data_IF_847259241180
#
_entry.id   IF_847259241180
#
_cell.length_a   1.000
_cell.length_b   1.000
_cell.length_c   1.000
_cell.angle_alpha   90.00
_cell.angle_beta   90.00
_cell.angle_gamma   90.00
#
_symmetry.space_group_name_H-M   'P 1'
#
loop_
_entity.id
_entity.type
_entity.pdbx_description
1 polymer ?
#
# COMPACT_ATOMS: atom_id res chain seq x y z
N UNK A 1 16.62 -5.33 -45.43
CA UNK A 1 16.05 -4.58 -46.37
C UNK A 1 14.44 -4.57 -45.28
N UNK A 2 13.81 -3.68 -44.56
CA UNK A 2 12.78 -3.17 -45.78
C UNK A 2 11.38 -3.61 -45.25
N UNK A 3 11.14 -2.61 -44.30
CA UNK A 3 9.52 -2.56 -43.85
C UNK A 3 8.61 -3.77 -43.03
N UNK A 4 7.91 -3.31 -42.12
CA UNK A 4 6.95 -2.02 -42.46
C UNK A 4 5.59 -2.47 -41.07
N UNK A 5 5.16 -0.64 -40.56
CA UNK A 5 4.20 -0.25 -40.08
C UNK A 5 3.37 -0.82 -39.01
N UNK A 6 2.55 -0.37 -38.04
CA UNK A 6 1.61 -0.45 -37.09
C UNK A 6 0.83 0.02 -37.64
N UNK A 7 -1.49 -0.45 -37.38
CA UNK A 7 -1.59 0.08 -36.15
C UNK A 7 -2.88 -0.90 -35.32
N UNK A 8 -3.24 -0.25 -34.22
CA UNK A 8 -4.15 -0.41 -33.49
C UNK A 8 -4.95 -1.64 -33.50
N UNK A 9 -5.45 -1.64 -32.23
CA UNK A 9 -6.98 -2.07 -31.86
C UNK A 9 -7.08 -1.93 -30.48
N UNK A 10 -7.46 -1.19 -29.40
CA UNK A 10 -8.21 -1.42 -28.09
C UNK A 10 -9.53 -2.00 -28.17
N UNK A 11 -9.96 -3.46 -27.82
CA UNK A 11 -11.59 -3.54 -27.70
C UNK A 11 -11.70 -4.36 -25.76
N UNK A 12 -12.14 -3.43 -25.72
CA UNK A 12 -13.06 -3.67 -24.20
C UNK A 12 -13.85 -4.66 -24.63
N UNK A 13 -14.00 -5.96 -23.79
CA UNK A 13 -15.21 -6.93 -24.08
C UNK A 13 -16.36 -6.31 -22.72
N UNK A 14 -17.51 -6.29 -23.37
CA UNK A 14 -18.86 -5.99 -22.63
C UNK A 14 -19.18 -7.50 -22.05
N UNK A 15 -19.75 -7.65 -20.71
CA UNK A 15 -20.39 -8.83 -20.00
C UNK A 15 -22.35 -8.65 -20.82
N UNK A 16 -22.51 -9.91 -21.30
CA UNK A 16 -23.51 -10.21 -21.64
C UNK A 16 -24.41 -10.71 -20.47
N UNK A 17 -25.82 -9.90 -20.47
CA UNK A 17 -26.87 -11.02 -19.47
C UNK A 17 -28.36 -11.28 -20.43
N UNK A 18 -28.62 -12.41 -20.47
CA UNK A 18 -29.66 -13.14 -20.90
C UNK A 18 -31.29 -12.73 -20.68
N UNK A 19 -31.74 -12.94 -22.02
CA UNK A 19 -32.92 -12.45 -22.20
C UNK A 19 -33.77 -13.48 -21.39
N UNK A 20 -35.03 -12.99 -21.14
CA UNK A 20 -36.17 -13.87 -20.81
C UNK A 20 -37.56 -13.04 -21.79
N UNK A 21 -38.50 -13.46 -22.62
CA UNK A 21 -39.07 -13.75 -23.65
C UNK A 21 -40.99 -12.83 -23.07
N UNK A 22 -41.33 -12.19 -23.44
CA UNK A 22 -42.95 -11.72 -24.05
C UNK A 22 -43.93 -12.86 -24.29
N UNK A 23 -44.88 -12.59 -23.67
CA UNK A 23 -46.22 -12.66 -24.80
C UNK A 23 -47.06 -12.09 -24.70
N UNK A 24 -48.48 -12.24 -25.63
CA UNK A 24 -49.70 -10.37 -25.41
C UNK A 24 -51.11 -11.03 -25.32
N UNK A 25 -51.48 -10.01 -24.74
CA UNK A 25 -53.14 -9.52 -24.86
C UNK A 25 -54.33 -10.76 -25.04
N UNK A 26 -55.60 -10.42 -25.29
CA UNK A 26 -56.52 -8.64 -24.76
C UNK A 26 -57.62 -8.77 -24.48
N UNK A 27 -57.91 -7.59 -24.08
CA UNK A 27 -59.87 -7.72 -24.32
C UNK A 27 -60.43 -6.66 -22.89
N UNK A 28 -61.57 -5.74 -23.41
CA UNK A 28 -62.25 -4.65 -22.50
C UNK A 28 -63.73 -5.53 -22.30
N UNK A 29 -64.96 -5.04 -21.13
CA UNK A 29 -64.32 -3.49 -20.82
C UNK A 29 -64.81 -3.72 -19.28
N UNK A 30 -65.45 -2.01 -18.43
CA UNK A 30 -65.86 -1.70 -17.28
C UNK A 30 -67.31 -2.02 -17.18
N UNK A 31 -67.97 -1.81 -16.04
CA UNK A 31 -67.79 -1.15 -14.76
C UNK A 31 -67.45 -1.42 -13.24
N UNK A 32 -67.69 -0.55 -12.22
CA UNK A 32 -68.36 -0.08 -10.69
C UNK A 32 -67.63 -1.06 -9.60
N UNK A 33 -67.43 -0.06 -8.23
CA UNK A 33 -67.61 -0.30 -6.91
C UNK A 33 -66.24 -0.93 -6.19
N UNK A 34 -65.81 0.10 -5.40
CA UNK A 34 -64.74 -0.51 -4.39
C UNK A 34 -65.08 -1.18 -2.97
N UNK A 35 -64.52 -1.44 -2.31
CA UNK A 35 -63.57 -1.37 -1.16
C UNK A 35 -62.37 -1.80 -1.33
N UNK A 36 -61.76 -0.78 -0.30
CA UNK A 36 -60.30 -0.54 0.08
C UNK A 36 -59.89 -1.45 1.26
N UNK A 37 -58.58 -2.07 1.28
CA UNK A 37 -57.39 -2.87 2.07
C UNK A 37 -56.29 -2.28 1.54
N UNK A 38 -55.07 -2.55 2.85
CA UNK A 38 -54.25 -0.91 2.76
C UNK A 38 -52.61 -1.05 1.91
N UNK A 39 -52.28 -0.17 2.75
CA UNK A 39 -50.59 -0.08 1.64
C UNK A 39 -50.04 -0.81 1.88
N UNK A 40 -49.30 -1.64 0.94
CA UNK A 40 -48.22 -2.23 1.19
C UNK A 40 -47.10 -1.43 0.90
N UNK A 41 -46.13 -1.43 2.20
CA UNK A 41 -44.67 -0.41 2.02
C UNK A 41 -44.22 -0.54 0.99
N UNK A 42 -43.20 0.41 0.60
CA UNK A 42 -42.81 0.39 -1.17
C UNK A 42 -41.52 -0.10 -0.22
N UNK A 43 -40.88 -1.20 -1.05
CA UNK A 43 -39.47 -1.30 -0.83
C UNK A 43 -38.48 -0.14 -0.73
N UNK A 44 -37.59 0.28 -0.25
CA UNK A 44 -36.67 1.03 -0.54
C UNK A 44 -35.56 0.83 -1.54
N UNK A 45 -35.70 2.09 -2.49
CA UNK A 45 -34.96 2.52 -3.72
C UNK A 45 -33.33 2.01 -3.36
N UNK A 46 -32.89 1.11 -4.22
CA UNK A 46 -31.16 1.08 -3.67
C UNK A 46 -30.70 2.47 -4.05
N UNK A 47 -29.67 2.85 -3.46
CA UNK A 47 -29.56 4.54 -4.23
C UNK A 47 -28.38 4.24 -5.09
N UNK A 48 -29.06 5.06 -6.20
CA UNK A 48 -27.92 5.10 -7.99
C UNK A 48 -26.53 5.90 -7.31
N UNK A 49 -26.04 4.89 -8.33
CA UNK A 49 -24.44 5.08 -8.08
C UNK A 49 -24.22 6.28 -8.25
N UNK A 50 -23.24 7.46 -7.93
CA UNK A 50 -23.51 8.62 -8.37
C UNK A 50 -22.63 8.56 -9.92
N UNK A 51 -23.24 9.53 -11.04
CA UNK A 51 -23.07 9.12 -12.16
C UNK A 51 -21.19 9.83 -12.24
N UNK A 52 -20.99 9.02 -12.89
CA UNK A 52 -19.45 9.25 -13.15
C UNK A 52 -19.01 11.00 -14.10
N UNK A 53 -18.57 11.61 -13.13
CA UNK A 53 -18.34 12.99 -13.85
C UNK A 53 -18.27 13.36 -15.61
N UNK A 54 -19.17 13.86 -15.83
CA UNK A 54 -19.12 14.08 -17.80
C UNK A 54 -18.28 15.00 -17.68
N UNK A 55 -16.41 14.79 -18.44
CA UNK A 55 -15.84 15.36 -18.60
C UNK A 55 -15.98 16.64 -19.94
N UNK A 56 -15.80 17.84 -20.15
CA UNK A 56 -16.04 18.64 -21.29
C UNK A 56 -14.98 18.00 -22.05
N UNK A 57 -15.25 17.63 -23.59
CA UNK A 57 -14.17 17.36 -24.20
C UNK A 57 -13.27 18.44 -24.51
N UNK A 58 -13.09 19.54 -24.25
CA UNK A 58 -12.65 20.80 -23.98
C UNK A 58 -11.61 20.68 -23.44
N UNK A 59 -11.69 20.31 -21.68
CA UNK A 59 -10.91 20.06 -20.79
C UNK A 59 -10.13 18.54 -20.86
N UNK A 60 -10.47 17.46 -21.34
CA UNK A 60 -9.98 16.31 -21.28
C UNK A 60 -8.46 16.30 -21.68
N UNK A 61 -8.19 17.10 -22.50
CA UNK A 61 -6.38 17.18 -22.52
C UNK A 61 -5.86 17.82 -21.47
N UNK A 62 -6.30 18.79 -21.51
CA UNK A 62 -5.96 19.81 -19.79
C UNK A 62 -5.83 18.58 -18.56
N UNK A 63 -7.06 18.41 -18.76
CA UNK A 63 -6.98 17.42 -16.70
C UNK A 63 -6.54 16.36 -17.16
N UNK A 64 -6.09 15.55 -18.89
CA UNK A 64 -5.39 14.51 -18.55
C UNK A 64 -3.92 14.71 -18.59
N UNK A 65 -3.56 15.77 -19.05
CA UNK A 65 -2.36 15.82 -18.62
C UNK A 65 -1.45 16.77 -17.53
N UNK A 66 -2.59 17.28 -16.64
CA UNK A 66 -2.03 17.44 -15.27
C UNK A 66 -2.10 15.71 -14.19
N UNK A 67 -3.16 14.98 -14.83
CA UNK A 67 -3.20 13.79 -14.13
C UNK A 67 -2.24 13.30 -14.07
N UNK A 68 -1.91 12.67 -15.31
CA UNK A 68 -0.26 12.14 -16.15
C UNK A 68 0.98 12.88 -15.26
N UNK A 69 0.84 14.24 -15.37
CA UNK A 69 1.87 14.99 -14.41
C UNK A 69 1.88 14.49 -12.93
N UNK A 70 0.92 14.99 -12.11
CA UNK A 70 0.86 14.56 -11.00
C UNK A 70 0.55 12.95 -10.57
N UNK A 71 0.61 11.71 -11.75
CA UNK A 71 1.41 10.92 -11.08
C UNK A 71 2.52 10.88 -11.21
N UNK A 72 3.20 11.06 -12.51
CA UNK A 72 3.99 10.69 -12.40
C UNK A 72 5.47 11.72 -11.39
N UNK A 73 4.88 12.84 -10.98
CA UNK A 73 5.58 13.42 -9.97
C UNK A 73 5.40 12.87 -8.46
N UNK A 74 4.28 12.50 -8.09
CA UNK A 74 4.24 11.39 -7.23
C UNK A 74 4.98 10.41 -7.20
N UNK A 75 4.98 9.30 -8.14
CA UNK A 75 5.78 8.39 -7.95
C UNK A 75 7.45 8.77 -8.32
N UNK A 76 7.99 10.04 -8.91
CA UNK A 76 9.38 10.44 -8.51
C UNK A 76 9.44 10.33 -7.67
N UNK A 77 8.43 11.96 -6.72
CA UNK A 77 9.15 11.71 -5.15
C UNK A 77 8.99 10.64 -4.32
N UNK A 78 8.21 9.31 -4.67
CA UNK A 78 8.55 8.47 -3.52
C UNK A 78 9.89 7.77 -4.15
N UNK A 79 9.94 7.57 -5.17
CA UNK A 79 11.36 6.67 -5.79
C UNK A 79 12.29 7.65 -5.44
N UNK A 80 12.73 9.14 -5.30
CA UNK A 80 14.02 9.46 -5.19
C UNK A 80 13.81 10.20 -3.94
N UNK A 81 12.78 10.73 -3.15
CA UNK A 81 12.54 11.28 -1.97
C UNK A 81 12.96 9.98 -0.63
N UNK A 82 12.76 8.82 -1.04
CA UNK A 82 13.76 7.90 -0.32
C UNK A 82 15.18 7.93 -0.51
N UNK A 83 15.66 8.36 -1.53
CA UNK A 83 17.39 9.31 -1.26
C UNK A 83 17.57 10.32 -0.60
N UNK A 84 15.91 11.16 -0.70
CA UNK A 84 16.75 12.17 0.38
C UNK A 84 16.25 13.86 -0.68
N UNK A 85 16.02 13.21 -2.50
CA UNK A 85 15.45 13.89 -2.75
C UNK A 85 14.32 15.01 -2.61
N UNK A 86 14.34 16.12 -2.88
CA UNK A 86 13.00 17.15 -2.72
C UNK A 86 12.90 17.38 -3.61
N UNK A 87 11.61 18.57 -3.87
CA UNK A 87 11.77 20.05 -4.97
C UNK A 87 12.67 20.99 -4.65
N UNK A 88 13.23 21.11 -3.82
CA UNK A 88 14.32 22.06 -3.37
C UNK A 88 15.26 21.79 -3.79
N UNK A 89 15.78 20.60 -4.49
CA UNK A 89 17.11 20.12 -5.07
C UNK A 89 16.40 19.85 -6.46
N UNK A 90 15.79 20.54 -7.01
CA UNK A 90 15.66 20.28 -8.47
C UNK A 90 15.13 21.83 -9.45
N UNK A 91 16.13 21.94 -10.06
CA UNK A 91 16.00 23.39 -11.04
C UNK A 91 14.51 22.70 -12.04
N UNK A 92 13.73 23.39 -11.89
CA UNK A 92 12.09 23.02 -12.02
C UNK A 92 11.89 23.05 -13.55
N UNK A 93 12.60 24.21 -14.53
CA UNK A 93 13.12 24.09 -15.94
C UNK A 93 14.08 23.47 -16.62
N UNK A 94 15.11 23.47 -16.41
CA UNK A 94 15.69 22.14 -16.58
C UNK A 94 15.32 20.89 -16.15
N UNK A 95 14.51 20.34 -15.27
CA UNK A 95 14.19 19.31 -14.70
C UNK A 95 12.96 18.96 -16.17
N UNK A 96 12.21 19.91 -16.55
CA UNK A 96 11.06 19.75 -16.88
C UNK A 96 11.77 19.58 -18.54
N UNK A 97 12.54 20.56 -18.94
CA UNK A 97 13.50 20.28 -20.14
C UNK A 97 13.84 19.20 -20.92
N UNK A 98 14.84 18.55 -19.90
CA UNK A 98 15.09 16.87 -20.14
C UNK A 98 14.03 15.78 -19.80
N UNK A 99 12.81 16.38 -18.66
CA UNK A 99 11.95 15.25 -19.18
C UNK A 99 11.26 15.31 -20.36
N UNK A 100 11.20 16.12 -21.02
CA UNK A 100 10.09 16.06 -22.40
C UNK A 100 10.82 15.96 -23.61
N UNK A 101 12.33 16.21 -23.60
CA UNK A 101 13.45 15.79 -24.39
C UNK A 101 13.58 14.02 -24.51
N UNK A 102 13.75 14.08 -23.06
CA UNK A 102 13.70 11.98 -22.95
C UNK A 102 12.23 11.62 -23.46
N UNK A 103 11.39 11.63 -23.07
CA UNK A 103 9.95 11.58 -23.66
C UNK A 103 9.23 11.77 -25.18
N UNK A 104 10.43 12.80 -26.09
CA UNK A 104 10.25 12.60 -27.41
C UNK A 104 11.68 11.97 -28.04
N UNK A 105 12.25 11.11 -27.19
CA UNK A 105 13.31 10.28 -27.86
C UNK A 105 14.32 11.12 -27.98
N UNK A 106 14.63 12.40 -27.40
CA UNK A 106 15.72 13.22 -28.02
C UNK A 106 17.00 12.99 -27.35
N UNK A 107 18.51 13.28 -27.93
CA UNK A 107 19.64 12.99 -27.01
C UNK A 107 19.81 14.14 -26.00
N UNK A 108 20.22 13.55 -24.96
CA UNK A 108 20.14 14.48 -23.62
C UNK A 108 20.91 15.91 -24.39
N UNK A 109 20.44 17.02 -24.19
CA UNK A 109 20.98 18.38 -24.50
C UNK A 109 22.31 18.43 -23.69
N UNK A 110 22.75 18.00 -23.11
CA UNK A 110 24.10 18.21 -22.31
C UNK A 110 24.94 16.58 -22.68
N UNK A 111 26.02 17.00 -22.31
CA UNK A 111 26.81 16.04 -22.65
C UNK A 111 26.95 15.19 -21.38
N UNK A 112 27.17 13.62 -22.04
CA UNK A 112 26.69 12.63 -20.59
C UNK A 112 27.74 12.92 -19.36
N UNK A 113 28.93 12.82 -19.99
CA UNK A 113 29.98 13.21 -18.43
C UNK A 113 29.47 14.46 -17.31
N UNK A 114 29.29 15.28 -18.12
CA UNK A 114 28.30 16.92 -17.29
C UNK A 114 27.29 15.99 -16.18
N UNK A 115 26.57 15.41 -16.93
CA UNK A 115 25.01 14.18 -16.35
C UNK A 115 25.83 13.88 -15.33
N UNK A 116 26.25 13.33 -15.24
CA UNK A 116 26.96 11.72 -14.61
C UNK A 116 27.77 12.73 -13.22
N UNK A 117 28.82 13.37 -13.59
CA UNK A 117 29.46 14.58 -12.47
C UNK A 117 28.00 15.50 -11.65
N UNK A 118 26.89 15.93 -12.73
CA UNK A 118 25.89 16.32 -11.69
C UNK A 118 25.22 15.34 -10.51
N UNK A 119 25.23 14.31 -11.37
CA UNK A 119 24.25 13.13 -10.49
C UNK A 119 25.10 12.55 -9.06
N UNK A 120 26.63 12.79 -9.43
CA UNK A 120 27.90 12.47 -8.48
C UNK A 120 28.10 13.49 -7.30
N UNK A 121 28.13 14.78 -7.92
CA UNK A 121 27.82 15.96 -6.57
C UNK A 121 26.71 15.84 -6.26
N UNK A 122 25.62 15.66 -6.83
CA UNK A 122 24.04 15.69 -6.14
C UNK A 122 23.83 14.28 -4.89
N UNK A 123 24.84 13.51 -5.27
CA UNK A 123 24.91 11.94 -4.49
C UNK A 123 25.73 12.56 -2.84
N UNK A 124 26.62 13.11 -3.51
CA UNK A 124 27.52 13.69 -1.87
C UNK A 124 26.62 14.96 -1.65
N UNK A 125 25.85 16.04 -1.84
CA UNK A 125 25.29 16.35 -0.81
C UNK A 125 24.03 16.17 -0.54
N UNK A 126 23.60 14.70 -0.92
CA UNK A 126 22.40 14.43 -0.16
C UNK A 126 23.11 13.48 0.68
N UNK A 127 23.83 12.92 0.90
CA UNK A 127 24.60 12.39 1.34
C UNK A 127 24.77 13.19 3.22
N UNK A 128 25.60 14.26 2.45
CA UNK A 128 25.86 15.09 3.68
C UNK A 128 24.81 15.95 4.87
N UNK A 129 23.44 16.41 4.24
CA UNK A 129 22.28 16.38 4.23
C UNK A 129 21.72 15.50 5.11
N UNK A 130 22.09 14.01 4.86
CA UNK A 130 21.83 12.71 5.66
C UNK A 130 22.48 12.92 6.94
N UNK A 131 23.33 13.18 6.95
CA UNK A 131 24.35 12.82 8.18
C UNK A 131 24.20 14.03 9.51
N UNK A 132 23.48 14.78 8.48
CA UNK A 132 23.47 16.51 9.12
C UNK A 132 22.03 16.21 9.76
N UNK A 133 20.72 15.34 9.12
CA UNK A 133 19.29 15.30 9.50
C UNK A 133 19.69 14.32 10.58
N UNK A 134 20.76 13.38 10.55
CA UNK A 134 20.53 11.86 11.77
C UNK A 134 21.09 12.77 12.89
N UNK A 135 21.80 13.50 12.85
CA UNK A 135 22.62 14.27 13.80
C UNK A 135 21.42 15.27 14.86
N UNK A 136 20.98 15.99 14.02
CA UNK A 136 19.71 16.71 14.29
C UNK A 136 18.80 16.06 14.99
N UNK A 137 17.90 15.26 14.35
CA UNK A 137 16.95 14.36 14.32
C UNK A 137 17.28 13.47 15.95
N UNK A 138 18.56 12.99 16.08
CA UNK A 138 18.72 11.92 16.97
C UNK A 138 19.10 12.86 18.41
N UNK A 139 19.38 14.38 18.44
CA UNK A 139 19.22 15.30 19.60
C UNK A 139 18.13 15.66 19.72
N UNK A 140 17.54 16.17 18.37
CA UNK A 140 16.24 16.63 18.88
C UNK A 140 15.11 15.44 19.75
N UNK A 141 15.12 14.08 19.11
CA UNK A 141 14.79 12.55 19.74
C UNK A 141 14.86 12.64 20.91
N UNK A 142 16.12 12.73 21.34
CA UNK A 142 16.19 12.17 22.79
C UNK A 142 15.97 13.05 23.67
N UNK A 143 16.12 14.54 23.14
CA UNK A 143 15.38 15.97 23.97
C UNK A 143 14.04 15.18 24.62
N UNK A 144 13.33 15.35 23.21
CA UNK A 144 11.62 14.78 23.14
C UNK A 144 11.48 13.59 24.51
N UNK A 145 12.46 12.62 24.11
CA UNK A 145 11.67 11.82 24.55
C UNK A 145 12.23 11.97 26.36
N UNK A 146 13.44 12.65 26.70
CA UNK A 146 13.89 13.22 28.16
C UNK A 146 12.84 14.05 28.56
N UNK A 147 12.18 14.51 27.70
CA UNK A 147 10.90 15.60 28.12
C UNK A 147 9.61 14.96 28.24
N UNK A 148 9.43 13.90 27.57
CA UNK A 148 8.23 13.34 27.08
C UNK A 148 8.07 11.67 28.63
N UNK A 149 9.16 11.57 28.79
CA UNK A 149 9.32 10.41 30.23
C UNK A 149 8.76 11.25 31.70
N UNK A 150 9.39 12.37 32.02
CA UNK A 150 8.79 13.60 33.11
C UNK A 150 7.01 13.60 33.19
N UNK A 151 6.14 13.00 32.14
CA UNK A 151 5.00 13.49 31.68
C UNK A 151 4.42 12.74 32.29
N UNK A 152 3.02 13.00 33.21
CA UNK A 152 2.40 12.24 34.13
C UNK A 152 1.29 10.91 33.28
N UNK A 153 1.42 10.32 33.31
CA UNK A 153 1.13 9.03 32.65
C UNK A 153 1.98 8.53 31.67
N UNK A 154 2.81 8.87 31.53
CA UNK A 154 3.99 8.30 30.71
C UNK A 154 4.93 6.82 31.35
N UNK A 155 4.87 5.76 30.75
CA UNK A 155 5.20 4.75 31.43
C UNK A 155 7.04 4.28 30.32
N UNK A 156 8.36 4.27 30.59
CA UNK A 156 9.12 4.36 30.03
C UNK A 156 9.70 2.10 30.38
N UNK A 157 9.69 1.68 29.45
CA UNK A 157 9.92 0.36 29.38
C UNK A 157 11.75 0.33 30.05
N UNK A 158 12.15 -0.95 30.02
CA UNK A 158 13.65 -1.15 30.11
C UNK A 158 14.32 -1.29 28.90
N UNK A 159 13.74 -1.39 27.56
CA UNK A 159 14.38 -1.05 26.35
C UNK A 159 14.53 0.36 25.62
N UNK A 160 13.35 0.92 26.72
CA UNK A 160 13.62 2.90 26.22
C UNK A 160 12.51 3.12 25.40
N UNK A 161 11.39 2.26 25.17
CA UNK A 161 9.97 2.43 24.68
C UNK A 161 9.21 3.35 25.55
N UNK A 162 8.81 4.21 25.23
CA UNK A 162 7.67 4.96 26.14
C UNK A 162 6.25 5.21 25.78
N UNK A 163 5.37 5.11 26.73
CA UNK A 163 4.00 4.54 26.07
C UNK A 163 3.01 5.24 26.95
N UNK A 164 1.81 5.90 26.46
CA UNK A 164 0.96 6.56 27.32
C UNK A 164 -0.45 5.69 27.33
N UNK A 165 -1.51 5.18 28.56
CA UNK A 165 -2.78 4.75 27.96
C UNK A 165 -4.01 5.76 28.10
N UNK A 166 -4.09 5.57 26.79
CA UNK A 166 -5.15 6.82 26.17
C UNK A 166 -6.54 6.06 26.76
N UNK A 167 -6.66 4.64 26.64
CA UNK A 167 -7.89 3.95 26.78
C UNK A 167 -7.61 2.69 27.57
N UNK A 168 -8.09 2.07 28.67
CA UNK A 168 -7.75 0.69 29.11
C UNK A 168 -8.49 0.10 28.18
N UNK A 169 -7.88 -1.61 27.87
CA UNK A 169 -8.35 -2.64 27.42
C UNK A 169 -8.80 -3.62 28.37
N UNK A 170 -9.63 -4.63 27.95
CA UNK A 170 -9.57 -5.80 28.77
C UNK A 170 -8.46 -6.33 29.03
N UNK A 171 -8.99 -7.73 29.62
CA UNK A 171 -8.39 -8.69 30.49
C UNK A 171 -7.08 -9.51 29.48
N UNK A 172 -7.61 -9.44 28.27
CA UNK A 172 -7.06 -10.18 27.29
C UNK A 172 -5.93 -9.62 26.88
N UNK A 173 -4.39 -10.68 26.68
CA UNK A 173 -3.45 -10.46 26.35
C UNK A 173 -2.90 -11.34 25.10
N UNK A 174 -1.67 -10.90 24.49
CA UNK A 174 -1.07 -11.84 23.88
C UNK A 174 -0.20 -12.72 24.51
N UNK A 175 -0.44 -14.29 24.46
CA UNK A 175 0.39 -14.94 24.68
C UNK A 175 0.89 -15.93 24.10
N UNK A 176 2.74 -15.79 23.89
CA UNK A 176 3.22 -16.09 23.35
C UNK A 176 3.44 -17.63 23.37
N UNK A 177 3.05 -18.43 22.39
CA UNK A 177 3.21 -19.79 21.96
C UNK A 177 4.65 -20.63 22.46
N UNK A 178 3.99 -21.99 22.77
CA UNK A 178 5.32 -22.80 23.22
C UNK A 178 6.15 -22.93 22.34
N UNK A 179 7.51 -23.01 22.94
CA UNK A 179 9.16 -22.92 22.45
C UNK A 179 8.69 -23.93 21.06
N UNK A 180 9.04 -23.72 19.76
CA UNK A 180 9.19 -24.58 18.93
C UNK A 180 8.00 -24.49 17.72
N UNK A 181 6.86 -23.62 18.30
CA UNK A 181 5.73 -23.16 17.59
C UNK A 181 5.64 -21.98 16.55
N UNK A 182 5.28 -22.04 15.43
CA UNK A 182 5.30 -20.40 14.27
C UNK A 182 4.26 -19.89 15.43
N UNK A 183 4.65 -18.60 15.24
CA UNK A 183 3.74 -17.16 15.63
C UNK A 183 3.04 -16.81 14.91
N UNK A 184 1.89 -17.94 14.18
CA UNK A 184 0.73 -17.51 13.28
C UNK A 184 -0.52 -16.29 13.82
N UNK A 185 -0.32 -15.34 14.92
CA UNK A 185 -0.89 -14.59 15.31
C UNK A 185 -1.10 -13.34 14.14
N UNK A 186 -2.27 -13.13 14.12
CA UNK A 186 -2.33 -11.37 14.10
C UNK A 186 -3.00 -10.80 14.78
N UNK A 187 -3.00 -9.34 14.58
CA UNK A 187 -3.85 -8.29 15.56
C UNK A 187 -4.11 -7.29 14.56
N UNK A 188 -5.05 -7.09 14.75
CA UNK A 188 -5.56 -6.53 13.91
C UNK A 188 -5.98 -4.66 14.37
N UNK A 189 -5.21 -3.84 14.26
CA UNK A 189 -5.16 -2.47 15.03
C UNK A 189 -5.76 -1.82 13.99
N UNK A 190 -6.01 -0.46 14.85
CA UNK A 190 -5.85 1.07 14.49
C UNK A 190 -4.70 1.64 14.52
N UNK A 191 -4.44 2.33 13.42
CA UNK A 191 -2.87 3.28 14.18
C UNK A 191 -2.94 4.42 13.40
N UNK A 192 -2.26 5.24 14.15
CA UNK A 192 -1.75 6.69 13.46
C UNK A 192 -0.53 6.89 13.76
N UNK A 193 0.09 6.85 12.69
CA UNK A 193 1.99 7.39 13.05
C UNK A 193 2.12 8.64 12.61
N UNK A 194 2.68 9.63 13.62
CA UNK A 194 3.30 11.30 13.55
C UNK A 194 4.50 10.88 14.09
N UNK A 195 4.97 12.03 13.40
CA UNK A 195 7.20 12.72 13.55
C UNK A 195 6.89 13.47 14.86
N UNK A 196 7.78 14.09 15.20
CA UNK A 196 7.88 14.76 16.48
C UNK A 196 7.06 16.03 16.00
N UNK A 197 7.33 16.38 14.89
CA UNK A 197 7.13 17.82 14.29
C UNK A 197 5.43 17.74 14.27
N UNK A 198 4.59 16.22 14.75
CA UNK A 198 2.89 16.42 14.60
C UNK A 198 2.72 16.10 12.98
N UNK A 199 4.03 15.74 11.64
CA UNK A 199 3.71 15.04 10.29
C UNK A 199 2.99 13.96 10.37
N UNK A 200 2.31 13.62 9.75
CA UNK A 200 1.40 12.58 9.27
C UNK A 200 2.41 11.66 8.76
N UNK A 201 3.22 10.52 8.88
CA UNK A 201 3.45 9.38 8.01
C UNK A 201 2.99 8.49 7.22
N UNK A 202 1.80 7.75 8.47
CA UNK A 202 1.22 6.67 8.07
C UNK A 202 0.14 6.62 8.99
N UNK A 203 -1.32 6.04 8.56
CA UNK A 203 -2.38 5.80 9.19
C UNK A 203 -2.84 4.60 8.70
N UNK A 204 -3.66 3.80 9.66
CA UNK A 204 -4.77 2.95 9.07
C UNK A 204 -5.81 3.21 8.32
N UNK A 205 -6.50 2.90 7.45
CA UNK A 205 -7.42 3.56 6.62
C UNK A 205 -9.27 3.32 8.03
N UNK A 206 -9.82 4.65 7.96
CA UNK A 206 -10.65 4.70 9.25
C UNK A 206 -11.66 3.94 9.51
N UNK A 207 -12.10 3.33 10.31
CA UNK A 207 -13.15 2.46 10.64
C UNK A 207 -12.43 1.08 10.15
N UNK A 208 -11.25 0.62 9.61
CA UNK A 208 -10.58 -0.63 9.06
C UNK A 208 -9.44 -1.26 9.81
N UNK A 209 -10.15 -2.05 10.60
CA UNK A 209 -8.59 -2.63 11.46
C UNK A 209 -7.52 -3.45 10.63
N UNK A 210 -6.32 -2.65 10.65
CA UNK A 210 -5.63 -3.66 9.89
C UNK A 210 -4.67 -4.74 10.06
N UNK A 211 -4.91 -5.89 9.14
CA UNK A 211 -3.83 -7.13 10.26
C UNK A 211 -2.61 -7.14 10.29
N UNK A 212 -1.95 -6.92 11.03
CA UNK A 212 -0.37 -6.81 11.08
C UNK A 212 0.36 -7.97 12.08
N UNK A 213 1.42 -8.51 11.81
CA UNK A 213 2.10 -9.88 12.11
C UNK A 213 3.07 -9.08 13.53
N UNK A 214 3.64 -10.15 13.95
CA UNK A 214 4.99 -9.28 15.13
C UNK A 214 6.18 -8.89 13.97
N UNK A 215 6.18 -9.27 12.66
CA UNK A 215 7.16 -8.05 11.43
C UNK A 215 6.50 -6.83 11.14
N UNK A 216 7.11 -6.63 12.50
CA UNK A 216 7.26 -4.72 12.94
C UNK A 216 8.47 -4.26 13.25
N UNK A 217 8.72 -2.98 13.41
CA UNK A 217 9.48 -2.39 14.42
C UNK A 217 9.62 -2.74 15.38
N UNK A 218 10.53 -3.10 16.24
CA UNK A 218 11.05 -3.38 17.38
C UNK A 218 9.85 -3.09 18.38
N UNK A 219 10.02 -1.33 18.96
CA UNK A 219 9.48 -0.61 19.52
C UNK A 219 7.16 -1.35 19.92
N UNK A 220 6.96 -1.70 18.41
CA UNK A 220 6.22 -2.14 18.30
C UNK A 220 5.54 -3.38 18.46
N UNK A 221 6.70 -4.35 18.25
CA UNK A 221 6.36 -5.78 18.57
C UNK A 221 6.02 -6.05 19.90
N UNK A 222 7.27 -4.98 20.74
CA UNK A 222 6.93 -4.46 22.15
C UNK A 222 5.74 -4.19 22.72
N UNK A 223 5.21 -3.14 22.26
CA UNK A 223 3.44 -2.98 22.17
C UNK A 223 2.80 -4.16 22.21
N UNK A 224 2.35 -4.52 21.58
CA UNK A 224 1.38 -5.38 20.84
C UNK A 224 1.56 -6.62 21.96
N UNK A 225 2.82 -7.58 22.22
CA UNK A 225 3.05 -8.06 23.00
C UNK A 225 2.77 -7.82 24.73
N UNK A 226 2.58 -6.84 25.04
CA UNK A 226 2.53 -5.93 26.17
C UNK A 226 0.86 -5.73 26.45
N UNK A 227 0.27 -4.88 25.30
CA UNK A 227 -0.86 -4.18 25.55
C UNK A 227 -1.56 -5.15 25.63
N UNK A 228 -2.93 -4.58 26.60
CA UNK A 228 -4.19 -5.69 26.42
C UNK A 228 -5.12 -5.07 25.16
N UNK A 229 -6.14 -6.26 24.78
CA UNK A 229 -6.77 -6.26 23.52
C UNK A 229 -7.82 -5.17 24.42
N UNK A 230 -8.58 -3.99 23.23
CA UNK A 230 -9.16 -3.20 22.99
C UNK A 230 -8.58 -1.97 23.88
N UNK A 231 -7.40 -2.15 24.34
CA UNK A 231 -6.59 -0.92 25.01
C UNK A 231 -6.06 -0.45 23.74
N UNK A 232 -6.01 1.63 24.09
CA UNK A 232 -5.73 2.40 23.54
C UNK A 232 -4.95 2.79 23.71
N UNK A 233 -3.48 2.65 23.61
CA UNK A 233 -2.37 3.51 23.83
C UNK A 233 -1.29 4.80 22.95
N UNK A 234 -0.54 5.92 23.34
CA UNK A 234 0.23 6.42 22.50
C UNK A 234 1.41 6.14 23.29
N UNK A 235 2.31 5.70 21.88
CA UNK A 235 3.36 4.98 21.76
C UNK A 235 4.49 6.14 21.55
N UNK A 236 5.97 6.26 22.23
CA UNK A 236 6.64 7.23 21.31
C UNK A 236 8.21 6.22 21.98
N UNK A 237 8.38 5.97 20.12
CA UNK A 237 9.24 4.55 19.98
C UNK A 237 10.83 5.76 19.60
N UNK A 238 11.49 5.46 20.21
CA UNK A 238 12.69 6.12 19.73
C UNK A 238 13.69 5.14 18.84
N UNK A 239 14.49 6.09 17.81
CA UNK A 239 14.82 5.63 16.67
C UNK A 239 15.39 4.19 16.68
N UNK A 240 16.34 3.74 17.56
CA UNK A 240 16.86 2.65 18.04
C UNK A 240 15.97 1.34 17.75
N UNK A 241 14.43 1.53 17.92
CA UNK A 241 13.81 0.98 18.52
C UNK A 241 12.35 0.96 17.20
N UNK A 242 12.80 1.59 15.97
CA UNK A 242 12.29 2.21 15.18
C UNK A 242 12.83 1.66 13.73
N UNK A 243 13.27 2.70 12.91
CA UNK A 243 13.96 2.49 11.18
C UNK A 243 15.14 3.28 11.96
N UNK A 244 15.88 3.32 12.59
CA UNK A 244 17.92 3.73 13.36
C UNK A 244 18.01 4.81 12.07
N UNK A 245 19.24 4.34 11.66
CA UNK A 245 19.90 5.69 11.65
C UNK A 245 20.00 5.62 9.92
N UNK A 246 18.73 4.64 9.30
CA UNK A 246 18.46 4.64 7.57
C UNK A 246 17.36 5.54 7.40
N UNK A 247 17.35 6.02 6.30
CA UNK A 247 16.31 6.88 5.61
C UNK A 247 14.89 5.50 5.30
N UNK A 248 13.99 5.79 6.11
CA UNK A 248 13.30 4.31 5.89
C UNK A 248 11.84 5.70 4.14
N UNK A 249 11.95 6.26 4.62
CA UNK A 249 10.77 7.13 3.27
C UNK A 249 11.19 8.54 2.99
N UNK A 250 10.51 9.00 1.57
CA UNK A 250 10.86 10.69 1.57
C UNK A 250 10.05 11.29 3.09
N UNK A 251 9.36 10.66 4.05
CA UNK A 251 8.29 11.26 5.09
C UNK A 251 9.46 10.78 6.64
N UNK A 252 10.28 9.63 6.56
CA UNK A 252 11.37 9.54 7.65
C UNK A 252 12.19 9.45 7.33
N UNK A 253 12.85 10.43 7.86
CA UNK A 253 14.59 10.74 7.66
C UNK A 253 15.33 9.82 8.88
N UNK A 254 16.46 10.05 8.72
CA UNK A 254 17.05 9.49 9.61
C UNK A 254 16.95 9.67 11.36
N UNK A 255 17.03 8.43 11.98
CA UNK A 255 17.23 8.62 13.53
C UNK A 255 15.81 9.79 14.42
N UNK A 256 14.57 9.01 12.97
CA UNK A 256 13.65 9.82 13.26
C UNK A 256 13.00 9.15 14.73
N UNK A 257 12.36 9.93 15.91
CA UNK A 257 11.76 9.15 16.97
C UNK A 257 10.11 8.97 16.37
N UNK A 258 9.54 7.89 16.53
CA UNK A 258 7.98 7.78 15.90
C UNK A 258 6.81 7.39 16.86
N UNK A 259 5.67 8.85 16.72
CA UNK A 259 5.00 8.74 17.35
C UNK A 259 4.00 8.01 17.38
N UNK A 260 2.73 6.83 17.80
CA UNK A 260 1.97 6.42 17.38
C UNK A 260 0.52 6.35 18.56
N UNK A 261 -0.24 6.88 17.52
CA UNK A 261 -1.58 5.92 18.50
C UNK A 261 -1.92 4.80 18.22
N UNK A 262 -2.33 4.07 19.02
CA UNK A 262 -2.45 2.24 18.72
C UNK A 262 -3.63 2.02 19.50
N UNK A 263 -4.70 1.55 19.06
CA UNK A 263 -5.32 0.36 19.02
C UNK A 263 -4.93 -0.71 18.64
N UNK A 264 -5.08 -1.82 19.84
CA UNK A 264 -5.52 -3.19 19.51
C UNK A 264 -6.82 -3.81 19.79
N UNK A 265 -7.29 -3.97 18.82
CA UNK A 265 -8.64 -4.23 18.31
C UNK A 265 -9.28 -5.79 19.03
N UNK A 266 -7.95 -6.71 18.26
CA UNK A 266 -8.15 -7.99 18.36
C UNK A 266 -7.30 -8.75 18.14
N UNK A 267 -7.00 -9.71 18.30
CA UNK A 267 -5.78 -10.95 18.49
C UNK A 267 -6.48 -11.93 17.64
N UNK A 268 -5.76 -12.83 16.46
CA UNK A 268 -6.59 -14.23 16.22
C UNK A 268 -5.91 -14.84 15.63
N UNK A 269 -5.89 -15.96 14.79
CA UNK A 269 -5.11 -16.90 14.43
C UNK A 269 -5.01 -16.53 12.82
N UNK A 270 -3.66 -16.37 12.23
CA UNK A 270 -3.06 -15.73 10.95
C UNK A 270 -3.99 -17.26 10.10
N UNK A 271 -4.71 -16.68 9.40
CA UNK A 271 -5.23 -17.82 8.19
C UNK A 271 -4.19 -18.13 7.51
N UNK A 272 -3.92 -19.81 7.38
CA UNK A 272 -2.80 -20.97 6.50
C UNK A 272 -2.63 -20.02 5.99
N UNK A 273 -1.31 -19.67 5.60
CA UNK A 273 -1.18 -18.87 4.43
C UNK A 273 -0.80 -20.09 3.29
N UNK A 274 -1.66 -19.54 2.52
CA UNK A 274 -1.97 -20.14 0.90
C UNK A 274 -0.71 -20.21 0.50
N UNK A 275 0.50 -20.72 0.25
CA UNK A 275 1.22 -20.55 -0.65
C UNK A 275 0.62 -20.00 -1.56
N UNK A 276 1.37 -18.44 -2.35
CA UNK A 276 0.92 -18.11 -3.05
C UNK A 276 1.00 -18.72 -4.27
N UNK A 277 -0.07 -19.21 -5.06
CA UNK A 277 -0.07 -20.19 -6.26
C UNK A 277 -0.31 -19.50 -7.28
N UNK A 278 0.97 -18.72 -7.94
CA UNK A 278 1.31 -18.04 -8.83
C UNK A 278 -0.33 -18.88 -10.28
N UNK A 279 -0.96 -17.50 -10.51
CA UNK A 279 -1.51 -17.68 -11.54
C UNK A 279 -1.64 -18.98 -12.38
N UNK A 280 -2.16 -19.91 -13.12
CA UNK A 280 -1.20 -20.63 -13.63
C UNK A 280 -0.76 -20.33 -14.95
N UNK A 281 0.12 -20.61 -15.59
CA UNK A 281 0.40 -20.13 -17.02
C UNK A 281 -0.50 -20.77 -18.02
N UNK A 282 -1.37 -20.11 -19.18
CA UNK A 282 -2.01 -21.04 -19.67
C UNK A 282 -1.27 -21.81 -20.66
N UNK A 283 -1.30 -23.34 -20.62
CA UNK A 283 -0.98 -23.92 -21.51
C UNK A 283 -1.04 -25.41 -21.73
N UNK A 284 -2.15 -26.02 -20.98
CA UNK A 284 -2.08 -27.26 -21.03
C UNK A 284 -3.34 -27.81 -22.42
N UNK A 285 -2.79 -27.74 -23.34
CA UNK A 285 -3.28 -28.29 -24.28
C UNK A 285 -4.05 -29.80 -24.68
N UNK A 286 -5.28 -29.88 -25.19
CA UNK A 286 -5.48 -30.91 -25.48
C UNK A 286 -5.68 -31.65 -26.54
N UNK A 287 -5.31 -33.05 -26.61
CA UNK A 287 -4.96 -34.18 -27.33
C UNK A 287 -5.01 -33.76 -29.01
N UNK A 288 -3.61 -34.35 -29.23
CA UNK A 288 -3.49 -34.91 -30.80
C UNK A 288 -2.92 -36.15 -30.38
N UNK A 289 -3.38 -37.36 -31.83
CA UNK A 289 -3.71 -38.38 -31.86
C UNK A 289 -2.41 -39.07 -31.13
N UNK A 290 -2.48 -41.03 -31.35
CA UNK A 290 -1.82 -41.71 -31.72
C UNK A 290 -1.61 -41.99 -32.98
N UNK A 291 -0.16 -42.38 -32.98
CA UNK A 291 0.69 -42.39 -33.93
C UNK A 291 2.18 -43.36 -33.86
N UNK A 292 2.20 -44.64 -34.42
CA UNK A 292 2.82 -45.94 -34.03
C UNK A 292 4.13 -45.81 -34.02
N UNK A 293 4.81 -46.43 -32.68
CA UNK A 293 5.69 -47.39 -33.60
C UNK A 293 7.70 -46.98 -33.58
N UNK A 294 8.24 -47.40 -32.47
CA UNK A 294 9.39 -47.55 -32.58
C UNK A 294 10.45 -48.02 -31.62
N UNK A 295 11.41 -49.09 -31.62
CA UNK A 295 11.79 -49.91 -30.72
C UNK A 295 12.87 -49.68 -29.92
N UNK A 296 12.54 -50.76 -28.84
CA UNK A 296 13.94 -51.74 -27.98
C UNK A 296 14.90 -50.70 -27.47
N UNK A 297 14.64 -50.77 -25.92
CA UNK A 297 15.86 -51.22 -25.04
C UNK A 297 16.04 -52.57 -24.99
N UNK A 298 17.43 -52.71 -24.97
CA UNK A 298 17.80 -53.90 -24.53
C UNK A 298 17.49 -54.16 -22.86
N UNK A 299 16.83 -55.67 -22.14
CA UNK A 299 17.20 -55.69 -21.31
C UNK A 299 18.58 -55.94 -20.87
N UNK A 300 18.95 -55.99 -19.68
CA UNK A 300 19.49 -56.92 -18.58
C UNK A 300 18.18 -58.15 -18.11
N UNK A 301 18.77 -59.26 -17.82
CA UNK A 301 19.51 -59.56 -16.34
C UNK A 301 20.88 -60.54 -16.73
N UNK A 302 21.39 -60.59 -15.19
CA UNK A 302 22.03 -61.44 -14.71
C UNK A 302 21.97 -62.98 -15.20
N UNK A 303 23.28 -63.38 -15.03
CA UNK A 303 23.70 -65.09 -15.25
C UNK A 303 25.38 -65.36 -15.29
N UNK A 304 25.70 -66.06 -14.23
CA UNK A 304 26.48 -66.55 -14.11
C UNK A 304 28.35 -65.87 -14.16
#
# INVERSE_FOLDING_TARGET
>A
MISNFIPNALALGLIAATTAQMSAAPAAPSPAAAPAKPAAAAAPAVPEAPAKPALDPAVVKTDSSYALGFRTGGSFSQQFGRFGVSVGDLDTESFLKGFMAAFKGEKPGLDEEKLQAAMQALGDLLQGREKESAAANLEKGKKFLDENAKRTGVVTTKSGLQYEVLAKGGEEKYAAPKEGATDSKEFLVNYKGTLIDGKEFDASPAGKPVPMTLQVVPGFKEALTTMPVGAKWKLFIPSALAYGEERKSAALAPNSVLIFELELVKIQDAPPQQPFQMPGGPGGAPGGPEGPGGPGGPGGPEGE
#
